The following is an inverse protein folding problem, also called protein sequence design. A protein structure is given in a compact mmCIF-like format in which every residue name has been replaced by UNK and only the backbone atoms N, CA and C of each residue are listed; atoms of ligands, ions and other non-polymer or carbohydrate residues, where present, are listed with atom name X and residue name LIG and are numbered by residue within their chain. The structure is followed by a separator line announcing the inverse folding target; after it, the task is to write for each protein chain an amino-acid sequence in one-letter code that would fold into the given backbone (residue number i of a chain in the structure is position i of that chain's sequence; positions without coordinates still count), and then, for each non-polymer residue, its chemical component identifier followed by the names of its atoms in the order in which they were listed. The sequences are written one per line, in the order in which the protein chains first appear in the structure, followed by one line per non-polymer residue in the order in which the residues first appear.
data_IF_250675849492
#
_entry.id   IF_250675849492
#
_cell.length_a   1.000
_cell.length_b   1.000
_cell.length_c   1.000
_cell.angle_alpha   90.00
_cell.angle_beta   90.00
_cell.angle_gamma   90.00
#
_symmetry.space_group_name_H-M   'P 1'
#
loop_
_entity.id
_entity.type
_entity.pdbx_description
1 polymer ?
#
# COMPACT_ATOMS: atom_id res chain seq x y z
N UNK A 1 15.01 0.43 -11.22
CA UNK A 1 14.55 0.56 -9.82
C UNK A 1 14.52 1.72 -8.95
N UNK A 2 13.28 3.02 -9.08
CA UNK A 2 13.55 4.22 -8.53
C UNK A 2 12.76 4.51 -7.47
N UNK A 3 13.72 3.81 -6.07
CA UNK A 3 13.56 3.91 -4.82
C UNK A 3 14.26 3.81 -4.02
N UNK A 4 14.87 5.02 -3.39
CA UNK A 4 15.15 5.55 -2.06
C UNK A 4 15.09 4.15 -0.89
N UNK A 5 15.68 3.62 -0.07
CA UNK A 5 15.30 3.32 1.57
C UNK A 5 14.55 3.82 2.61
N UNK A 6 14.42 5.14 2.31
CA UNK A 6 13.17 5.49 2.87
C UNK A 6 11.92 5.65 3.31
N UNK A 7 11.50 4.55 2.03
CA UNK A 7 9.93 4.31 2.24
C UNK A 7 9.34 3.40 3.46
N UNK A 8 9.93 3.65 4.09
CA UNK A 8 9.59 2.83 5.90
C UNK A 8 9.15 1.55 5.85
N UNK A 9 9.02 0.99 7.22
CA UNK A 9 9.16 -0.64 7.01
C UNK A 9 7.62 -1.39 6.36
N UNK A 10 6.89 -0.38 6.14
CA UNK A 10 5.45 -0.47 5.27
C UNK A 10 5.29 -0.86 3.92
N UNK A 11 6.67 0.13 2.87
CA UNK A 11 6.58 0.20 1.64
C UNK A 11 7.04 -1.79 1.14
N UNK A 12 6.01 -1.62 -0.26
CA UNK A 12 7.09 -2.85 -1.09
C UNK A 12 7.03 -2.06 -2.57
N UNK A 13 8.42 -2.32 -2.81
CA UNK A 13 8.34 -2.02 -4.45
C UNK A 13 7.93 -2.74 -5.26
N UNK A 14 7.36 -2.68 -6.50
CA UNK A 14 6.75 -3.17 -7.54
C UNK A 14 7.37 -2.93 -8.97
N UNK A 15 7.62 -3.42 -9.99
CA UNK A 15 7.71 -3.41 -10.88
C UNK A 15 6.96 -2.65 -11.71
N UNK A 16 7.21 -2.06 -13.61
CA UNK A 16 5.99 -1.58 -13.92
C UNK A 16 5.20 -2.39 -14.70
N UNK A 17 3.52 -1.96 -14.67
CA UNK A 17 3.19 -2.59 -15.13
C UNK A 17 1.34 -3.03 -14.52
N UNK A 18 0.81 -3.79 -15.53
CA UNK A 18 -0.57 -4.09 -14.96
C UNK A 18 -0.23 -5.27 -13.51
N UNK A 19 -1.07 -4.65 -12.51
CA UNK A 19 -0.94 -5.72 -11.45
C UNK A 19 -2.15 -5.50 -10.28
N UNK A 20 -2.42 -6.25 -9.89
CA UNK A 20 -2.86 -6.42 -8.53
C UNK A 20 -2.69 -6.49 -7.21
N UNK A 21 -2.73 -5.54 -6.86
CA UNK A 21 -2.49 -4.89 -5.25
C UNK A 21 -3.73 -5.26 -4.32
N UNK A 22 -3.63 -6.20 -3.43
CA UNK A 22 -4.19 -6.24 -2.43
C UNK A 22 -3.53 -5.95 -0.93
N UNK A 23 -4.75 -5.05 -0.06
CA UNK A 23 -4.28 -5.39 1.58
C UNK A 23 -5.10 -5.93 2.03
N UNK A 24 -4.36 -7.61 2.79
CA UNK A 24 -5.46 -8.23 3.58
C UNK A 24 -5.06 -7.66 4.61
N UNK A 25 -5.90 -7.23 5.73
CA UNK A 25 -5.91 -6.49 6.93
C UNK A 25 -7.09 -7.50 7.90
N UNK A 26 -6.18 -8.05 8.64
CA UNK A 26 -6.76 -9.01 9.90
C UNK A 26 -6.67 -8.41 11.52
N UNK A 27 -7.70 -8.58 12.28
CA UNK A 27 -7.42 -8.46 13.93
C UNK A 27 -7.04 -9.29 14.37
N UNK A 28 -5.88 -8.91 14.73
CA UNK A 28 -5.13 -10.01 15.96
C UNK A 28 -5.47 -9.99 17.42
N UNK A 29 -4.52 -10.62 17.86
CA UNK A 29 -5.07 -11.22 19.53
C UNK A 29 -5.40 -9.90 20.65
N UNK A 30 -4.28 -9.43 19.77
CA UNK A 30 -3.70 -7.96 20.68
C UNK A 30 -4.75 -6.66 20.81
N UNK A 31 -5.83 -6.64 19.43
CA UNK A 31 -6.98 -5.83 19.22
C UNK A 31 -6.44 -4.55 17.87
N UNK A 32 -5.20 -5.22 17.44
CA UNK A 32 -4.26 -4.48 16.68
C UNK A 32 -4.85 -5.22 15.07
N UNK A 33 -4.34 -4.17 14.15
CA UNK A 33 -3.96 -5.37 12.39
C UNK A 33 -2.95 -5.61 12.16
N UNK A 34 -2.98 -7.08 11.90
CA UNK A 34 -1.94 -7.82 10.88
C UNK A 34 -2.28 -7.18 9.74
N UNK A 35 -1.42 -7.25 9.17
CA UNK A 35 -1.65 -6.59 7.57
C UNK A 35 -0.43 -7.31 6.79
N UNK A 36 -0.96 -7.89 5.50
CA UNK A 36 -0.31 -8.20 4.23
C UNK A 36 0.02 -8.18 3.15
N UNK A 37 0.55 -7.76 2.49
CA UNK A 37 0.54 -7.13 0.71
C UNK A 37 0.79 -8.00 0.07
N UNK A 38 -0.05 -8.18 -0.62
CA UNK A 38 -0.83 -9.25 -1.99
C UNK A 38 -0.59 -8.54 -2.75
N UNK A 39 0.71 -9.01 -4.24
CA UNK A 39 0.95 -8.30 -5.43
C UNK A 39 0.94 -9.84 -6.18
N UNK A 40 -0.40 -9.44 -7.29
CA UNK A 40 -0.45 -10.54 -8.41
C UNK A 40 -1.15 -12.06 -7.69
N UNK A 41 -1.85 -12.01 -6.55
CA UNK A 41 -1.86 -13.22 -5.74
C UNK A 41 -0.78 -13.89 -4.41
N UNK A 42 0.67 -13.10 -4.49
CA UNK A 42 1.10 -13.77 -3.72
C UNK A 42 1.64 -12.78 -2.43
N UNK A 43 1.72 -13.35 -1.14
CA UNK A 43 2.15 -12.23 -0.60
C UNK A 43 3.33 -11.91 -0.58
N UNK A 44 3.44 -10.66 -0.31
CA UNK A 44 5.40 -10.38 -0.30
C UNK A 44 5.79 -9.93 0.69
N UNK A 45 4.71 -9.36 1.83
CA UNK A 45 5.14 -8.96 2.83
C UNK A 45 4.03 -9.04 3.99
N UNK A 46 4.29 -9.20 5.09
CA UNK A 46 3.32 -9.34 6.28
C UNK A 46 4.44 -8.22 7.60
N UNK A 47 3.34 -7.63 8.16
CA UNK A 47 3.62 -6.82 9.68
C UNK A 47 2.45 -6.77 10.41
N UNK A 48 2.87 -6.62 11.67
CA UNK A 48 1.88 -5.81 12.57
C UNK A 48 1.85 -4.67 12.83
N UNK A 49 0.49 -4.14 12.66
CA UNK A 49 0.24 -2.51 12.87
C UNK A 49 0.28 -2.02 14.15
N UNK A 50 0.34 -0.82 13.91
CA UNK A 50 -0.47 0.29 15.53
C UNK A 50 -1.89 0.46 15.23
N UNK A 51 -2.62 0.30 14.18
CA UNK A 51 -3.52 0.28 14.24
C UNK A 51 -4.87 -0.24 14.47
N UNK A 52 -6.08 0.32 15.48
CA UNK A 52 -6.94 -0.14 16.46
C UNK A 52 -8.19 0.00 15.11
N UNK A 53 -9.30 -0.79 15.24
CA UNK A 53 -10.35 -0.57 14.75
C UNK A 53 -10.87 0.99 14.82
N UNK A 54 -10.44 1.14 16.41
CA UNK A 54 -11.47 2.35 17.11
C UNK A 54 -10.39 3.79 16.26
N UNK A 55 -9.21 3.54 16.58
CA UNK A 55 -8.25 4.45 15.58
C UNK A 55 -8.30 4.18 14.15
N UNK A 56 -8.96 3.64 13.44
CA UNK A 56 -8.72 3.63 11.97
C UNK A 56 -10.07 3.21 11.21
N UNK A 57 -10.44 4.43 10.73
CA UNK A 57 -11.76 4.68 10.12
C UNK A 57 -11.14 4.84 8.59
N UNK A 58 -11.23 3.31 7.65
CA UNK A 58 -10.41 3.15 6.79
C UNK A 58 -11.47 4.62 5.32
N UNK A 59 -10.62 5.72 5.19
CA UNK A 59 -10.80 5.87 3.75
C UNK A 59 -9.62 5.51 2.68
N UNK A 60 -10.34 5.51 1.57
CA UNK A 60 -9.45 4.74 0.22
C UNK A 60 -8.61 6.23 -0.32
N UNK A 61 -7.53 6.86 -0.63
CA UNK A 61 -7.35 7.49 -1.47
C UNK A 61 -6.15 6.77 -2.86
N UNK A 62 -6.36 6.89 -4.30
CA UNK A 62 -5.57 6.95 -4.89
C UNK A 62 -4.62 8.77 -5.05
N UNK A 63 -4.15 8.70 -5.09
CA UNK A 63 -2.71 9.83 -5.32
C UNK A 63 -1.66 9.26 -6.46
N UNK A 64 -1.71 10.18 -7.41
CA UNK A 64 -0.43 10.35 -8.38
C UNK A 64 0.25 11.47 -8.03
N UNK A 65 1.76 11.92 -7.54
CA UNK A 65 2.78 12.68 -7.89
C UNK A 65 3.39 12.20 -9.33
N UNK A 66 4.15 13.53 -9.54
CA UNK A 66 5.39 13.59 -10.48
C UNK A 66 6.22 14.07 -9.75
N UNK A 67 6.44 15.43 -8.73
CA UNK A 67 7.78 15.46 -7.92
C UNK A 67 6.66 15.65 -6.71
N UNK A 68 7.56 14.79 -5.54
CA UNK A 68 7.26 14.67 -3.78
C UNK A 68 8.60 15.14 -2.83
N UNK A 69 8.65 13.94 -2.04
CA UNK A 69 9.70 14.71 -0.86
C UNK A 69 10.70 13.83 -1.23
N UNK A 70 12.11 13.79 -0.50
CA UNK A 70 13.42 13.46 -1.16
C UNK A 70 13.98 11.75 -0.87
N UNK A 71 12.27 11.18 -1.06
CA UNK A 71 12.22 9.94 -0.79
C UNK A 71 12.22 9.39 -2.48
N UNK A 72 11.90 10.14 -3.37
CA UNK A 72 11.38 10.00 -4.40
C UNK A 72 12.30 10.27 -5.62
N UNK A 73 13.69 10.52 -5.44
CA UNK A 73 14.89 10.42 -6.03
C UNK A 73 15.49 11.74 -5.78
N UNK A 74 16.80 11.92 -6.87
CA UNK A 74 17.48 12.97 -6.77
C UNK A 74 17.62 13.89 -7.80
N UNK A 75 16.67 13.53 -8.99
CA UNK A 75 15.81 14.05 -10.16
C UNK A 75 14.25 14.55 -10.32
N UNK A 76 14.20 15.78 -10.81
CA UNK A 76 12.67 16.27 -11.00
C UNK A 76 12.13 15.46 -12.17
N UNK A 77 11.09 15.12 -12.26
CA UNK A 77 10.37 14.19 -13.31
C UNK A 77 10.11 15.59 -14.74
N UNK A 78 9.91 15.20 -15.66
CA UNK A 78 10.01 16.18 -16.88
C UNK A 78 8.51 16.05 -17.83
N UNK A 79 7.96 14.62 -17.25
CA UNK A 79 6.77 14.18 -17.95
C UNK A 79 5.57 14.75 -17.48
N UNK A 80 4.57 14.39 -18.30
CA UNK A 80 3.10 13.75 -17.44
C UNK A 80 2.91 12.50 -17.49
N UNK A 81 2.61 12.25 -16.01
CA UNK A 81 2.44 10.59 -15.58
C UNK A 81 0.67 10.89 -15.34
N UNK A 82 0.31 9.41 -15.95
CA UNK A 82 -0.79 8.96 -15.61
C UNK A 82 -1.07 7.64 -14.81
N UNK A 83 -1.23 6.80 -13.96
CA UNK A 83 -1.83 6.02 -13.19
C UNK A 83 -2.91 5.99 -13.60
N UNK A 84 -3.32 4.72 -14.16
CA UNK A 84 -4.46 4.01 -14.74
C UNK A 84 -5.10 2.99 -13.83
N UNK A 85 -6.33 2.94 -13.31
CA UNK A 85 -7.18 1.23 -12.27
C UNK A 85 -8.18 1.39 -12.76
N UNK A 86 -8.33 -0.26 -12.72
CA UNK A 86 -9.57 -0.47 -13.93
C UNK A 86 -10.15 -1.16 -12.28
N UNK A 87 -10.29 -1.53 -11.33
CA UNK A 87 -11.41 -1.91 -10.35
C UNK A 87 -10.81 -1.45 -9.22
N UNK A 88 -11.75 -1.60 -8.28
CA UNK A 88 -11.50 -1.10 -6.90
C UNK A 88 -12.42 -2.18 -6.08
N UNK A 89 -12.10 -3.76 -4.87
CA UNK A 89 -12.72 -3.99 -4.77
C UNK A 89 -12.17 -4.04 -2.65
N UNK A 90 -13.52 -4.03 -2.06
CA UNK A 90 -13.32 -4.34 -0.82
C UNK A 90 -13.95 -5.29 -0.08
N UNK A 91 -13.69 -6.35 0.56
CA UNK A 91 -14.40 -7.39 1.19
C UNK A 91 -13.86 -7.29 2.86
N UNK A 92 -15.54 -6.85 3.51
CA UNK A 92 -15.20 -6.89 5.00
C UNK A 92 -15.05 -7.98 5.61
N UNK A 93 -13.88 -8.28 6.61
CA UNK A 93 -13.89 -9.70 7.23
C UNK A 93 -15.44 -9.75 8.40
N UNK A 94 -15.55 -10.88 9.10
CA UNK A 94 -17.12 -10.85 10.02
C UNK A 94 -16.75 -11.82 10.66
N UNK A 95 -15.98 -11.56 11.78
CA UNK A 95 -15.64 -12.31 13.05
C UNK A 95 -16.98 -12.66 13.65
N UNK A 96 -16.86 -13.54 14.37
CA UNK A 96 -18.07 -14.45 14.98
C UNK A 96 -17.54 -14.33 16.60
#
# INVERSE_FOLDING_TARGET
RCYTESMGVYGVPIDPGKHTLTIDLRLNTDGAYWAAWIIDGEVVKTFTTWYTPEAFQFGYSFITFANGGGWQGDKETQGIYTAKYDYFEYKKYVYE
#
